data_IF_820630799896
#
_entry.id   IF_820630799896
#
_cell.length_a   1.000
_cell.length_b   1.000
_cell.length_c   1.000
_cell.angle_alpha   90.00
_cell.angle_beta   90.00
_cell.angle_gamma   90.00
#
_symmetry.space_group_name_H-M   'P 1'
#
loop_
_entity.id
_entity.type
_entity.pdbx_description
1 polymer ?
#
# COMPACT_ATOMS: atom_id res chain seq x y z
N UNK A 1 13.10 4.39 -9.25
CA UNK A 1 14.12 2.92 -8.63
C UNK A 1 14.60 3.88 -7.82
N UNK A 2 14.44 4.28 -6.06
CA UNK A 2 15.11 5.01 -5.50
C UNK A 2 15.62 4.38 -4.42
N UNK A 3 15.35 3.04 -4.32
CA UNK A 3 15.95 2.16 -3.03
C UNK A 3 16.90 0.82 -3.38
N UNK A 4 17.43 1.07 -4.65
CA UNK A 4 18.20 0.02 -5.12
C UNK A 4 17.71 -1.45 -5.83
N UNK A 5 16.27 -1.68 -5.66
CA UNK A 5 15.52 -2.50 -5.88
C UNK A 5 15.01 -2.84 -7.32
N UNK A 6 15.05 -3.68 -7.84
CA UNK A 6 14.30 -3.61 -9.29
C UNK A 6 12.49 -4.26 -8.64
N UNK A 7 11.54 -2.94 -8.97
CA UNK A 7 10.48 -3.15 -8.98
C UNK A 7 9.49 -2.72 -10.46
N UNK A 8 8.26 -3.72 -10.32
CA UNK A 8 7.57 -3.58 -10.98
C UNK A 8 6.15 -3.40 -11.03
N UNK A 9 5.59 -2.31 -10.81
CA UNK A 9 4.53 -2.09 -10.89
C UNK A 9 3.19 -2.12 -11.84
N UNK A 10 2.27 -2.95 -11.60
CA UNK A 10 0.83 -3.58 -12.09
C UNK A 10 -0.27 -2.86 -11.69
N UNK A 11 -0.53 -2.03 -12.89
CA UNK A 11 -1.89 -1.29 -12.55
C UNK A 11 -3.11 -2.36 -12.40
N UNK A 12 -3.40 -3.31 -13.10
CA UNK A 12 -4.61 -4.28 -13.06
C UNK A 12 -4.08 -5.21 -12.37
N UNK A 13 -5.06 -6.30 -11.80
CA UNK A 13 -4.80 -7.56 -10.74
C UNK A 13 -4.19 -8.77 -11.99
N UNK A 14 -3.99 -8.30 -13.40
CA UNK A 14 -3.70 -9.42 -13.98
C UNK A 14 -1.68 -9.41 -13.52
N UNK A 15 -1.47 -10.36 -12.68
CA UNK A 15 -0.23 -10.46 -12.38
C UNK A 15 -0.23 -11.31 -13.41
N UNK A 16 0.53 -11.15 -14.55
CA UNK A 16 1.14 -12.51 -15.21
C UNK A 16 1.28 -13.38 -14.97
N UNK A 17 0.89 -14.44 -15.20
CA UNK A 17 1.11 -15.93 -14.33
C UNK A 17 2.72 -16.09 -15.05
N UNK A 18 3.12 -15.34 -15.81
CA UNK A 18 4.35 -15.49 -16.21
C UNK A 18 5.21 -14.50 -15.01
N UNK A 19 5.08 -13.36 -14.44
CA UNK A 19 5.35 -12.52 -13.40
C UNK A 19 5.82 -13.48 -12.28
N UNK A 20 4.23 -14.33 -11.82
CA UNK A 20 4.36 -14.90 -10.90
C UNK A 20 5.19 -16.12 -10.79
N UNK A 21 5.47 -16.97 -11.83
CA UNK A 21 6.66 -17.97 -12.40
C UNK A 21 8.05 -17.41 -11.80
N UNK A 22 8.45 -16.00 -11.89
CA UNK A 22 9.89 -15.50 -12.01
C UNK A 22 9.77 -15.20 -10.22
N UNK A 23 8.70 -15.12 -9.64
CA UNK A 23 9.03 -14.97 -8.17
C UNK A 23 10.06 -16.48 -7.61
N UNK A 24 11.00 -15.79 -6.60
CA UNK A 24 11.89 -16.61 -5.74
C UNK A 24 11.29 -16.29 -4.28
N UNK A 25 11.24 -17.32 -3.21
CA UNK A 25 11.21 -17.38 -1.99
C UNK A 25 11.81 -15.87 -1.46
N UNK A 26 12.47 -14.91 -2.05
CA UNK A 26 13.24 -14.22 -1.52
C UNK A 26 12.34 -12.46 -2.13
N UNK A 27 11.21 -12.79 -3.00
CA UNK A 27 10.51 -11.86 -3.50
C UNK A 27 9.89 -11.64 -2.81
N UNK A 28 9.15 -9.99 -2.47
CA UNK A 28 8.13 -9.84 -1.78
C UNK A 28 7.09 -8.82 -3.01
N UNK A 29 5.74 -8.89 -2.95
CA UNK A 29 4.91 -9.06 -3.32
C UNK A 29 3.60 -7.57 -2.67
N UNK A 30 3.94 -6.61 -3.09
CA UNK A 30 2.66 -5.87 -2.60
C UNK A 30 1.30 -5.64 -3.08
N UNK A 31 0.86 -5.63 -2.49
CA UNK A 31 -0.89 -5.12 -3.21
C UNK A 31 -1.40 -4.38 -2.50
N UNK A 32 -2.66 -3.70 -3.21
CA UNK A 32 -3.21 -2.36 -2.87
C UNK A 32 -4.50 -2.44 -3.67
N UNK A 33 -5.31 -2.15 -2.60
CA UNK A 33 -7.08 -2.33 -2.95
C UNK A 33 -7.59 -1.50 -1.77
N UNK A 34 -8.57 -0.81 -2.32
CA UNK A 34 -9.25 0.09 -0.92
C UNK A 34 -10.05 -0.52 0.04
N UNK A 35 -10.97 -1.85 -1.18
CA UNK A 35 -12.01 -2.62 -0.29
C UNK A 35 -11.64 -3.78 -0.12
N UNK A 36 -10.34 -4.35 -0.60
CA UNK A 36 -9.98 -5.68 -0.10
C UNK A 36 -11.04 -6.38 -0.76
N UNK A 37 -12.09 -6.55 -1.33
CA UNK A 37 -12.62 -7.57 -2.06
C UNK A 37 -12.36 -8.09 -3.46
N UNK A 38 -11.71 -7.25 -4.34
CA UNK A 38 -11.25 -7.80 -5.63
C UNK A 38 -10.64 -9.49 -6.28
N UNK A 39 -11.86 -9.69 -6.45
CA UNK A 39 -11.40 -11.07 -6.43
C UNK A 39 -9.90 -11.76 -7.36
N UNK A 40 -9.87 -10.96 -8.23
CA UNK A 40 -8.35 -11.11 -9.19
C UNK A 40 -7.21 -10.82 -7.94
N UNK A 41 -6.97 -9.58 -7.24
CA UNK A 41 -6.14 -9.85 -6.46
C UNK A 41 -5.98 -10.38 -5.31
N UNK A 42 -6.81 -11.23 -4.77
CA UNK A 42 -7.17 -12.48 -3.95
C UNK A 42 -6.64 -13.60 -4.21
N UNK A 43 -6.90 -13.48 -5.61
CA UNK A 43 -5.88 -14.91 -6.14
C UNK A 43 -4.89 -14.76 -6.60
N UNK A 44 -4.27 -13.74 -7.57
CA UNK A 44 -3.24 -13.17 -7.38
C UNK A 44 -1.91 -13.05 -6.09
N UNK A 45 -2.61 -12.83 -5.28
CA UNK A 45 -1.72 -12.89 -4.06
C UNK A 45 -1.86 -14.33 -3.14
N UNK A 46 -2.68 -15.18 -3.60
CA UNK A 46 -2.76 -16.35 -3.22
C UNK A 46 -1.25 -17.49 -4.32
N UNK A 47 -1.71 -16.95 -5.96
CA UNK A 47 -0.83 -17.02 -6.29
C UNK A 47 0.56 -16.98 -6.30
N UNK A 48 1.01 -15.92 -5.52
CA UNK A 48 2.46 -15.39 -5.05
C UNK A 48 2.77 -15.93 -3.91
N UNK A 49 1.99 -16.67 -3.61
CA UNK A 49 1.99 -16.80 -1.82
C UNK A 49 2.86 -18.65 -2.14
N UNK A 50 1.47 -19.12 -3.16
CA UNK A 50 1.85 -20.86 -3.68
C UNK A 50 3.90 -20.55 -4.00
N UNK A 51 3.87 -19.59 -4.80
CA UNK A 51 5.42 -19.59 -5.38
C UNK A 51 6.54 -18.91 -4.12
N UNK A 52 5.96 -19.04 -2.96
CA UNK A 52 7.13 -19.17 -1.68
C UNK A 52 7.04 -17.26 -1.44
N UNK A 53 6.74 -16.14 -2.64
CA UNK A 53 6.57 -15.03 -2.10
C UNK A 53 5.87 -14.40 -0.87
N UNK A 54 6.98 -13.41 -0.30
CA UNK A 54 6.13 -12.86 0.87
C UNK A 54 4.82 -11.61 0.15
N UNK A 55 4.06 -11.80 0.99
CA UNK A 55 2.77 -10.88 0.59
C UNK A 55 2.50 -9.59 1.50
N UNK A 56 2.05 -8.51 0.87
CA UNK A 56 2.20 -7.66 1.79
C UNK A 56 0.98 -6.74 0.87
N UNK A 57 -0.34 -6.58 1.76
CA UNK A 57 -1.81 -5.90 1.40
C UNK A 57 -1.88 -5.22 2.01
N UNK A 58 -2.10 -3.69 1.20
CA UNK A 58 -2.38 -2.43 2.04
C UNK A 58 -3.86 -2.05 1.62
N UNK A 59 -4.96 -2.83 2.43
CA UNK A 59 -6.37 -3.07 2.65
C UNK A 59 -7.04 -2.98 3.74
N UNK A 60 -8.39 -2.96 3.72
CA UNK A 60 -9.54 -2.63 4.76
C UNK A 60 -9.21 -3.94 5.52
N UNK A 61 -9.36 -3.76 6.96
CA UNK A 61 -9.34 -4.78 7.98
C UNK A 61 -10.48 -5.76 7.78
N UNK A 62 -10.36 -7.05 8.01
CA UNK A 62 -11.22 -8.12 7.48
C UNK A 62 -11.73 -8.22 6.44
N UNK A 63 -10.70 -8.34 5.41
CA UNK A 63 -11.43 -8.23 3.79
C UNK A 63 -10.77 -9.63 3.67
N UNK A 64 -10.83 -10.16 2.50
CA UNK A 64 -10.32 -11.35 1.81
C UNK A 64 -8.81 -11.22 1.34
N UNK A 65 -8.60 -10.41 0.55
CA UNK A 65 -6.94 -9.77 0.80
C UNK A 65 -6.47 -9.54 1.71
N UNK A 66 -6.93 -9.54 3.33
CA UNK A 66 -5.71 -9.09 4.34
C UNK A 66 -6.04 -10.47 4.95
N UNK A 67 -6.81 -11.81 4.45
CA UNK A 67 -6.69 -13.11 5.48
C UNK A 67 -5.72 -13.63 4.63
N UNK A 68 -5.39 -13.68 3.08
CA UNK A 68 -4.01 -14.24 2.15
C UNK A 68 -2.66 -14.02 2.51
N UNK A 69 -2.61 -12.61 3.07
CA UNK A 69 -1.43 -11.45 3.46
C UNK A 69 -0.68 -12.48 4.37
N UNK A 70 0.38 -11.69 3.82
CA UNK A 70 1.24 -12.09 5.41
C UNK A 70 1.71 -11.07 6.58
N UNK A 71 1.19 -9.51 5.79
CA UNK A 71 1.85 -9.08 6.47
C UNK A 71 0.17 -7.91 6.30
N UNK A 72 -0.58 -7.18 7.14
CA UNK A 72 -1.36 -6.24 6.33
C UNK A 72 -1.34 -4.96 6.93
N UNK A 73 -1.27 -4.17 6.18
CA UNK A 73 -1.31 -2.48 6.87
C UNK A 73 -2.66 -1.99 6.10
N UNK A 74 -3.36 -2.03 7.70
CA UNK A 74 -5.27 -1.79 7.49
C UNK A 74 -5.05 -0.32 7.22
N UNK A 75 -5.81 -0.16 5.83
CA UNK A 75 -6.52 1.06 5.77
C UNK A 75 -7.60 1.57 6.28
N UNK A 76 -8.06 2.44 7.14
CA UNK A 76 -9.45 2.75 7.20
C UNK A 76 -10.17 3.98 6.47
N UNK A 77 -10.47 3.47 5.42
CA UNK A 77 -11.31 4.62 4.48
C UNK A 77 -12.39 5.27 5.19
N UNK A 78 -12.19 5.49 5.96
CA UNK A 78 -12.71 7.47 6.42
C UNK A 78 -13.08 8.45 5.14
N UNK A 79 -13.99 8.05 4.33
CA UNK A 79 -14.08 8.74 3.11
C UNK A 79 -13.94 10.61 3.76
N UNK A 80 -12.56 10.79 3.72
CA UNK A 80 -11.49 11.69 3.84
C UNK A 80 -11.05 12.92 2.67
N UNK A 81 -11.84 13.79 2.30
CA UNK A 81 -12.12 14.55 1.23
C UNK A 81 -10.85 15.24 1.47
N UNK A 82 -10.03 14.96 1.72
CA UNK A 82 -8.55 15.40 2.02
C UNK A 82 -7.53 14.34 2.19
N UNK A 83 -6.84 13.84 0.90
CA UNK A 83 -5.76 14.78 0.48
C UNK A 83 -5.00 14.57 -1.29
N UNK A 84 -6.41 15.36 -1.81
CA UNK A 84 -5.63 15.54 -3.33
C UNK A 84 -5.29 17.42 -3.69
N UNK A 85 -4.61 17.43 -2.57
CA UNK A 85 -3.86 18.80 -2.40
C UNK A 85 -2.23 18.85 -2.07
N UNK A 86 -1.31 18.87 -3.36
CA UNK A 86 0.00 19.19 -3.07
C UNK A 86 0.20 20.88 -2.70
N UNK A 87 -0.27 21.02 -1.46
CA UNK A 87 -0.02 22.14 -0.78
C UNK A 87 -0.86 22.64 0.20
N UNK A 88 -0.84 22.37 1.64
CA UNK A 88 -1.08 23.56 2.78
C UNK A 88 -0.33 22.23 3.77
N UNK A 89 1.43 22.31 4.12
CA UNK A 89 2.30 22.31 4.67
C UNK A 89 1.75 23.53 6.07
N UNK A 90 1.10 23.47 7.01
CA UNK A 90 0.77 24.76 8.16
C UNK A 90 2.87 24.60 8.67
N UNK A 91 3.11 25.47 8.25
CA UNK A 91 4.44 25.72 8.88
C UNK A 91 4.21 26.95 10.14
N UNK A 92 4.18 25.60 11.12
CA UNK A 92 4.32 25.57 12.54
C UNK A 92 6.08 26.42 12.39
N UNK A 93 6.07 27.90 12.19
CA UNK A 93 7.59 28.57 12.50
C UNK A 93 6.74 29.18 14.23
N UNK A 94 7.44 28.58 14.88
CA UNK A 94 7.54 29.18 16.42
C UNK A 94 8.48 30.68 16.36
N UNK A 95 8.28 31.70 17.23
CA UNK A 95 9.24 32.54 17.05
C UNK A 95 9.39 34.17 16.71
N UNK A 96 9.10 35.13 18.17
CA UNK A 96 9.80 36.41 18.28
C UNK A 96 8.87 37.46 18.40
N UNK A 97 8.83 37.60 19.89
CA UNK A 97 8.86 39.23 20.71
C UNK A 97 7.32 40.03 20.17
N UNK A 98 7.02 40.45 21.54
CA UNK A 98 6.37 41.93 22.23
C UNK A 98 5.59 42.78 21.50
N UNK A 99 4.22 42.74 22.24
CA UNK A 99 4.52 44.12 22.87
C UNK A 99 3.22 43.76 24.01
N UNK A 100 3.37 44.44 25.09
CA UNK A 100 2.76 45.24 26.26
C UNK A 100 1.52 46.39 25.91
N UNK A 101 0.41 45.88 26.81
CA UNK A 101 -0.06 47.26 27.45
C UNK A 101 -1.91 46.36 27.34
N UNK A 102 -2.38 46.55 28.52
CA UNK A 102 -2.75 47.83 29.45
C UNK A 102 -3.90 48.18 28.86
#
# INVERSE_FOLDING_TARGET
MRLGYAICAYPQALLPRMVASTLEPNDVVVVLSVTGYTPEMVESAQIARQYGAKVIAITAMNSPLADTSDIVLPITSRETDFIYHPSSFPLRHAGGHRCVSA
#
